data_IF_638109770131
#
_entry.id   IF_638109770131
#
_cell.length_a   1.000
_cell.length_b   1.000
_cell.length_c   1.000
_cell.angle_alpha   90.00
_cell.angle_beta   90.00
_cell.angle_gamma   90.00
#
_symmetry.space_group_name_H-M   'P 1'
#
loop_
_entity.id
_entity.type
_entity.pdbx_description
1 polymer ?
#
# COMPACT_ATOMS: atom_id res chain seq x y z
N UNK A 1 -12.07 -4.16 9.17
CA UNK A 1 -11.08 -3.53 8.59
C UNK A 1 -9.67 -3.35 8.75
N UNK A 2 -8.49 -4.11 8.06
CA UNK A 2 -7.37 -4.43 9.30
C UNK A 2 -6.87 -2.57 8.92
N UNK A 3 -6.64 -1.96 10.09
CA UNK A 3 -6.33 -0.45 10.09
C UNK A 3 -4.66 -0.72 10.08
N UNK A 4 -4.00 0.17 9.38
CA UNK A 4 -2.42 0.40 9.67
C UNK A 4 -1.58 -0.49 9.07
N UNK A 5 -2.05 -1.96 8.26
CA UNK A 5 -1.13 -2.85 7.50
C UNK A 5 -1.06 -2.23 6.04
N UNK A 6 -2.53 -1.72 5.59
CA UNK A 6 -2.66 -1.52 4.20
C UNK A 6 -2.44 0.08 3.60
N UNK A 7 -1.78 -0.27 2.52
CA UNK A 7 -1.76 1.50 2.01
C UNK A 7 -2.91 1.77 1.47
N UNK A 8 -2.98 3.43 0.95
CA UNK A 8 -3.86 3.99 0.72
C UNK A 8 -4.20 3.42 -0.99
N UNK A 9 -3.28 3.04 -1.70
CA UNK A 9 -3.67 2.19 -2.80
C UNK A 9 -3.96 0.96 -2.74
N UNK A 10 -3.67 0.24 -1.34
CA UNK A 10 -4.83 -1.09 -1.69
C UNK A 10 -6.07 -0.83 -1.29
N UNK A 11 -6.54 0.57 -0.19
CA UNK A 11 -7.84 0.83 0.23
C UNK A 11 -8.30 0.97 -0.83
N UNK A 12 -8.08 1.88 -1.47
CA UNK A 12 -8.63 2.15 -3.24
C UNK A 12 -9.13 0.80 -3.90
N UNK A 13 -8.15 0.17 -4.23
CA UNK A 13 -8.88 -0.60 -4.74
C UNK A 13 -9.38 -1.92 -4.44
N UNK A 14 -9.90 -1.81 -3.67
CA UNK A 14 -11.01 -2.73 -2.43
C UNK A 14 -11.78 -2.16 -2.68
N UNK A 15 -12.02 -0.63 -2.40
CA UNK A 15 -13.25 0.03 -2.51
C UNK A 15 -13.69 -0.14 -3.82
N UNK A 16 -13.05 -0.13 -4.93
CA UNK A 16 -13.12 -0.33 -6.46
C UNK A 16 -13.68 -1.86 -6.92
N UNK A 17 -12.99 -2.53 -6.25
CA UNK A 17 -13.61 -4.22 -6.37
C UNK A 17 -14.91 -4.95 -5.16
N UNK A 18 -14.98 -3.62 -4.13
CA UNK A 18 -16.19 -3.68 -3.37
C UNK A 18 -17.41 -2.81 -4.35
N UNK A 19 -17.16 -2.24 -4.69
CA UNK A 19 -18.93 -1.31 -5.51
C UNK A 19 -19.09 -2.27 -7.06
N UNK A 20 -18.08 -3.14 -7.31
CA UNK A 20 -18.07 -4.03 -8.22
C UNK A 20 -18.86 -5.26 -8.09
N UNK A 21 -18.81 -5.24 -6.52
CA UNK A 21 -19.83 -6.66 -5.84
C UNK A 21 -20.89 -6.05 -5.56
N UNK A 22 -21.12 -5.20 -5.27
CA UNK A 22 -22.40 -4.75 -4.71
C UNK A 22 -23.38 -3.67 -5.94
N UNK A 23 -22.73 -3.36 -7.08
CA UNK A 23 -22.91 -3.74 -8.11
C UNK A 23 -23.91 -5.09 -8.60
N UNK A 24 -23.59 -6.25 -8.13
CA UNK A 24 -23.52 -7.21 -8.38
C UNK A 24 -24.59 -7.91 -7.49
N UNK A 25 -24.93 -7.42 -6.97
CA UNK A 25 -26.25 -7.15 -5.87
C UNK A 25 -25.56 -8.40 -4.36
N UNK A 26 -24.32 -7.96 -4.24
CA UNK A 26 -23.62 -9.06 -3.27
C UNK A 26 -23.56 -7.90 -1.73
N UNK A 27 -24.63 -8.46 -0.52
CA UNK A 27 -24.26 -7.14 0.10
C UNK A 27 -22.51 -6.83 0.79
N UNK A 28 -23.36 -6.11 1.21
CA UNK A 28 -21.88 -4.57 1.60
C UNK A 28 -20.87 -5.47 2.39
N UNK A 29 -20.96 -6.36 3.01
CA UNK A 29 -20.33 -7.06 4.14
C UNK A 29 -19.20 -8.21 3.33
N UNK A 30 -19.97 -8.99 2.77
CA UNK A 30 -19.71 -9.68 2.01
C UNK A 30 -19.02 -9.63 0.44
N UNK A 31 -19.50 -8.24 0.34
CA UNK A 31 -18.32 -7.84 -1.06
C UNK A 31 -17.18 -6.97 -0.65
N UNK A 32 -17.45 -6.40 0.54
CA UNK A 32 -16.08 -5.73 1.64
C UNK A 32 -14.51 -7.03 1.58
N UNK A 33 -14.95 -8.78 2.11
CA UNK A 33 -14.97 -9.64 2.72
C UNK A 33 -14.17 -10.35 0.95
N UNK A 34 -14.78 -10.34 -0.15
CA UNK A 34 -14.26 -10.67 -1.43
C UNK A 34 -13.02 -9.35 -1.82
N UNK A 35 -13.53 -8.22 -1.58
CA UNK A 35 -12.83 -7.43 -2.52
C UNK A 35 -11.58 -7.20 -1.50
N UNK A 36 -11.22 -7.43 -0.17
CA UNK A 36 -10.28 -7.43 0.91
C UNK A 36 -9.35 -8.52 0.29
N UNK A 37 -10.08 -10.42 0.26
CA UNK A 37 -9.33 -11.16 -0.11
C UNK A 37 -8.30 -10.96 -1.74
N UNK A 38 -9.43 -10.74 -2.04
CA UNK A 38 -8.65 -10.68 -3.76
C UNK A 38 -7.46 -9.19 -3.53
N UNK A 39 -7.52 -8.24 -2.73
CA UNK A 39 -6.57 -7.37 -3.03
C UNK A 39 -5.34 -7.97 -2.04
N UNK A 40 -5.26 -8.98 -1.08
CA UNK A 40 -4.52 -9.90 -0.20
C UNK A 40 -4.07 -10.90 -1.47
N UNK A 41 -4.57 -11.41 -2.03
CA UNK A 41 -3.63 -12.60 -3.38
C UNK A 41 -3.04 -11.37 -4.53
N UNK A 42 -3.69 -10.58 -4.51
CA UNK A 42 -2.77 -9.83 -5.56
C UNK A 42 -1.58 -9.57 -4.95
N UNK A 43 -1.44 -8.64 -4.19
CA UNK A 43 -0.20 -7.90 -3.27
C UNK A 43 0.41 -8.60 -2.40
N UNK A 44 0.20 -9.79 -1.88
CA UNK A 44 0.82 -10.85 -0.96
C UNK A 44 0.56 -10.28 0.32
N UNK A 45 -0.47 -9.68 0.81
CA UNK A 45 -0.57 -9.08 2.05
C UNK A 45 -0.98 -7.17 1.93
N UNK A 46 -0.32 -7.02 3.21
CA UNK A 46 -0.47 -5.76 3.77
C UNK A 46 1.18 -5.06 2.96
N UNK A 47 1.16 -3.89 2.51
CA UNK A 47 2.37 -3.27 2.02
C UNK A 47 3.08 -2.30 3.12
N UNK A 48 2.13 -1.75 3.94
CA UNK A 48 2.84 -0.83 5.06
C UNK A 48 4.06 -0.90 5.54
N UNK A 49 4.36 -2.58 5.85
CA UNK A 49 5.26 -2.59 6.67
C UNK A 49 5.88 -4.40 5.82
N UNK A 50 5.80 -4.27 4.79
CA UNK A 50 5.66 -5.33 4.21
C UNK A 50 7.67 -5.57 4.02
N UNK A 51 7.98 -6.79 3.57
CA UNK A 51 9.03 -7.12 4.02
C UNK A 51 10.73 -6.77 2.89
N UNK A 52 10.10 -5.55 2.14
CA UNK A 52 11.02 -5.21 1.53
C UNK A 52 11.33 -3.69 1.63
N UNK A 53 10.37 -3.00 2.38
CA UNK A 53 10.20 -1.35 2.72
C UNK A 53 10.99 -1.08 4.24
N UNK A 54 12.34 -1.08 4.06
CA UNK A 54 12.85 -0.73 5.09
C UNK A 54 12.50 0.88 5.36
N UNK A 55 12.14 1.21 6.28
CA UNK A 55 11.68 2.79 7.01
C UNK A 55 12.85 3.66 6.56
N UNK A 56 13.94 2.95 6.86
CA UNK A 56 14.86 3.32 6.86
C UNK A 56 15.68 3.84 5.05
N UNK A 57 16.45 5.52 4.34
CA UNK A 57 16.93 5.46 3.21
C UNK A 57 18.03 4.43 3.33
N UNK A 58 18.02 3.73 2.25
CA UNK A 58 20.00 3.10 1.60
C UNK A 58 21.01 4.12 2.07
N UNK A 59 22.14 3.14 2.48
CA UNK A 59 23.12 3.81 2.47
C UNK A 59 23.58 5.22 1.18
N UNK A 60 23.21 4.37 0.02
CA UNK A 60 23.46 5.01 -1.46
C UNK A 60 22.75 6.36 -1.31
N UNK A 61 21.21 6.60 -0.78
CA UNK A 61 20.86 7.32 -0.30
C UNK A 61 21.16 8.69 0.31
N UNK A 62 21.72 7.87 1.38
CA UNK A 62 22.05 9.31 2.50
C UNK A 62 23.61 9.73 1.63
N UNK A 63 24.39 8.75 1.15
CA UNK A 63 25.27 9.59 0.31
C UNK A 63 25.38 10.72 -0.29
N UNK A 64 24.21 10.21 -1.35
CA UNK A 64 23.91 11.09 -2.23
C UNK A 64 23.56 12.60 -1.88
N UNK A 65 22.52 12.19 -0.88
CA UNK A 65 21.78 13.56 0.00
C UNK A 65 23.18 14.46 0.37
N UNK A 66 24.06 13.80 1.40
CA UNK A 66 25.10 14.63 2.17
C UNK A 66 25.84 14.87 0.88
N UNK A 67 26.43 14.23 -0.22
CA UNK A 67 26.82 14.85 -1.91
C UNK A 67 26.53 16.14 -2.00
N UNK A 68 25.24 15.99 -2.17
CA UNK A 68 24.51 17.40 -2.74
C UNK A 68 24.62 18.36 -1.61
N UNK A 69 24.13 18.17 -0.58
CA UNK A 69 24.32 19.20 0.63
C UNK A 69 25.66 20.03 0.68
N UNK A 70 26.81 19.18 0.53
CA UNK A 70 28.46 19.91 0.50
C UNK A 70 28.54 20.33 -1.04
N UNK A 71 28.00 20.16 -2.11
CA UNK A 71 27.71 20.84 -3.08
C UNK A 71 27.10 22.20 -3.73
N UNK A 72 25.87 22.05 -2.85
CA UNK A 72 24.81 23.22 -2.96
C UNK A 72 24.90 24.36 -1.85
N UNK A 73 26.21 24.70 -1.41
CA UNK A 73 26.32 25.70 -0.91
C UNK A 73 27.33 26.57 -1.77
N UNK A 74 26.48 27.00 -2.81
CA UNK A 74 28.01 27.37 -3.72
C UNK A 74 26.94 28.78 -4.14
#
# INVERSE_FOLDING_TARGET
MPRGAYTAKQDRKAKDIEKSYEKRGISKEEAERRAWATVNKQDRGGKNAGSGRKSSRSEAAKKGWETRRRHGKG
#
